data_IF_119253691269
#
_entry.id   IF_119253691269
#
_cell.length_a   1.000
_cell.length_b   1.000
_cell.length_c   1.000
_cell.angle_alpha   90.00
_cell.angle_beta   90.00
_cell.angle_gamma   90.00
#
_symmetry.space_group_name_H-M   'P 1'
#
loop_
_entity.id
_entity.type
_entity.pdbx_description
1 polymer ?
#
# COMPACT_ATOMS: atom_id res chain seq x y z
N UNK A 1 -7.41 -21.46 -18.87
CA UNK A 1 -6.21 -21.66 -18.18
C UNK A 1 -7.33 -21.51 -16.42
N UNK A 2 -6.07 -22.52 -15.64
CA UNK A 2 -7.14 -23.37 -14.58
C UNK A 2 -7.21 -22.01 -13.62
N UNK A 3 -7.62 -22.05 -12.52
CA UNK A 3 -8.35 -21.19 -11.24
C UNK A 3 -6.77 -20.60 -10.69
N UNK A 4 -5.99 -21.37 -10.23
CA UNK A 4 -4.65 -21.48 -9.40
C UNK A 4 -3.57 -20.32 -10.70
N UNK A 5 -3.75 -20.78 -12.22
CA UNK A 5 -2.61 -19.68 -12.67
C UNK A 5 -3.70 -18.30 -12.61
N UNK A 6 -4.81 -18.23 -12.23
CA UNK A 6 -5.34 -17.07 -12.29
C UNK A 6 -4.68 -16.14 -10.98
N UNK A 7 -5.03 -17.36 -10.29
CA UNK A 7 -4.41 -16.42 -8.63
C UNK A 7 -2.77 -16.24 -8.60
N UNK A 8 -1.95 -17.12 -9.29
CA UNK A 8 -0.34 -16.70 -9.31
C UNK A 8 0.06 -15.77 -10.04
N UNK A 9 -0.76 -15.59 -11.12
CA UNK A 9 -0.71 -14.38 -12.12
C UNK A 9 -0.98 -12.60 -11.54
N UNK A 10 -2.39 -13.17 -10.80
CA UNK A 10 -3.10 -11.95 -10.15
C UNK A 10 -2.39 -11.35 -9.16
N UNK A 11 -1.29 -12.50 -8.64
CA UNK A 11 -0.17 -11.87 -7.09
C UNK A 11 1.17 -11.41 -7.82
N UNK A 12 1.55 -12.03 -8.80
CA UNK A 12 2.61 -11.62 -9.54
C UNK A 12 2.84 -10.21 -10.16
N UNK A 13 1.29 -10.04 -11.00
CA UNK A 13 1.14 -8.63 -11.66
C UNK A 13 1.05 -7.21 -10.95
N UNK A 14 0.28 -7.86 -9.72
CA UNK A 14 -0.11 -6.68 -8.60
C UNK A 14 1.20 -7.04 -7.73
N UNK A 15 2.55 -7.35 -7.67
CA UNK A 15 3.89 -7.07 -7.16
C UNK A 15 4.25 -6.61 -7.73
N UNK A 16 4.22 -6.73 -9.62
CA UNK A 16 5.23 -6.19 -9.88
C UNK A 16 4.33 -4.57 -10.18
N UNK A 17 3.54 -4.26 -10.38
CA UNK A 17 2.70 -3.01 -10.29
C UNK A 17 2.69 -2.43 -9.16
N UNK A 18 3.01 -3.09 -7.63
CA UNK A 18 3.33 -2.43 -6.73
C UNK A 18 5.20 -1.84 -6.38
N UNK A 19 5.78 -3.04 -6.96
CA UNK A 19 7.50 -2.83 -7.05
C UNK A 19 7.29 -1.49 -8.75
N UNK A 20 6.89 -1.60 -9.06
CA UNK A 20 6.92 -0.38 -10.25
C UNK A 20 6.61 1.23 -9.81
N UNK A 21 5.59 0.83 -8.15
CA UNK A 21 4.95 2.57 -8.32
C UNK A 21 6.04 2.37 -7.48
N UNK A 22 6.46 1.75 -6.38
CA UNK A 22 7.75 2.12 -5.67
C UNK A 22 8.53 2.62 -6.18
N UNK A 23 9.42 2.22 -7.21
CA UNK A 23 10.35 2.89 -8.19
C UNK A 23 9.71 4.31 -9.08
N UNK A 24 8.64 4.32 -9.17
CA UNK A 24 7.67 5.78 -9.57
C UNK A 24 7.83 6.90 -8.64
N UNK A 25 7.34 6.36 -7.37
CA UNK A 25 7.41 6.92 -6.20
C UNK A 25 8.56 7.35 -5.61
N UNK A 26 9.88 7.12 -5.48
CA UNK A 26 10.72 7.31 -4.58
C UNK A 26 11.93 7.43 -5.82
N UNK A 27 11.92 6.90 -6.78
CA UNK A 27 13.25 7.72 -7.71
C UNK A 27 12.66 8.65 -8.75
N UNK A 28 11.67 9.32 -8.36
CA UNK A 28 11.13 10.29 -9.53
C UNK A 28 11.76 11.31 -9.08
N UNK A 29 11.95 12.51 -10.39
CA UNK A 29 12.81 14.14 -9.78
C UNK A 29 11.73 14.78 -9.78
N UNK A 30 10.66 14.97 -9.57
CA UNK A 30 9.28 16.31 -9.79
C UNK A 30 9.12 15.91 -8.11
N UNK A 31 8.99 15.54 -7.10
CA UNK A 31 8.11 15.05 -5.88
C UNK A 31 9.17 14.49 -5.14
N UNK A 32 9.22 14.92 -4.33
CA UNK A 32 10.32 14.93 -2.74
C UNK A 32 9.22 14.30 -2.01
N UNK A 33 9.02 12.92 -1.32
CA UNK A 33 8.53 12.57 -0.25
C UNK A 33 9.64 12.72 0.91
N UNK A 34 8.92 13.27 1.57
CA UNK A 34 9.57 13.63 3.25
C UNK A 34 10.07 12.81 4.00
N UNK A 35 11.30 12.52 4.71
CA UNK A 35 12.00 11.24 5.57
C UNK A 35 10.75 11.69 6.64
N UNK A 36 10.70 10.16 6.96
CA UNK A 36 10.53 9.59 7.86
C UNK A 36 10.29 10.16 9.44
N UNK A 37 11.27 11.24 9.63
CA UNK A 37 11.94 11.81 10.62
C UNK A 37 11.67 13.20 10.36
N UNK A 38 10.87 13.81 9.55
CA UNK A 38 10.59 14.71 9.11
C UNK A 38 9.26 15.05 9.71
N UNK A 39 9.58 16.66 10.07
CA UNK A 39 7.55 17.63 10.75
C UNK A 39 7.15 17.98 9.36
N UNK A 40 6.22 16.92 8.95
CA UNK A 40 5.59 18.00 8.08
C UNK A 40 4.63 18.58 8.29
N UNK A 41 3.89 19.14 7.86
CA UNK A 41 2.47 20.12 7.66
C UNK A 41 1.36 19.14 7.48
N UNK A 42 0.28 18.94 8.27
CA UNK A 42 -1.00 18.02 7.75
C UNK A 42 -1.17 18.27 5.73
N UNK A 43 -1.18 18.87 5.54
CA UNK A 43 -1.83 19.48 3.99
C UNK A 43 -0.65 18.90 3.75
N UNK A 44 0.85 18.90 4.09
CA UNK A 44 1.66 18.22 3.00
C UNK A 44 2.06 16.75 3.25
N UNK A 45 1.37 16.26 4.56
CA UNK A 45 1.60 15.22 4.58
C UNK A 45 0.11 14.33 3.69
N UNK A 46 -0.83 14.86 3.79
CA UNK A 46 -1.82 14.26 2.98
C UNK A 46 -1.39 14.33 1.42
N UNK A 47 -0.81 15.78 0.87
CA UNK A 47 -0.88 15.73 -0.64
C UNK A 47 0.35 14.77 -0.83
N UNK A 48 0.97 14.33 0.25
CA UNK A 48 2.39 13.08 -0.19
C UNK A 48 1.52 11.75 -0.37
N UNK A 49 0.48 11.65 0.29
CA UNK A 49 -0.38 10.58 0.59
C UNK A 49 -1.33 9.90 -0.34
N UNK A 50 -1.82 11.11 -1.57
CA UNK A 50 -2.72 11.47 -1.94
C UNK A 50 -1.79 11.20 -3.46
N UNK A 51 -0.45 11.10 -3.74
CA UNK A 51 0.57 11.67 -4.62
C UNK A 51 1.07 9.80 -4.57
N UNK A 52 1.39 9.59 -3.47
CA UNK A 52 1.71 8.08 -3.34
C UNK A 52 0.56 6.93 -3.89
N UNK A 53 -0.42 7.61 -3.13
CA UNK A 53 -1.80 6.84 -3.55
C UNK A 53 -2.21 6.65 -4.51
N UNK A 54 -2.59 7.17 -5.60
CA UNK A 54 -2.84 7.60 -6.71
C UNK A 54 -1.98 6.47 -7.58
N UNK A 55 -0.76 6.59 -7.11
CA UNK A 55 0.17 5.72 -8.09
C UNK A 55 0.13 4.28 -8.14
N UNK A 56 0.36 4.18 -6.68
CA UNK A 56 0.15 2.80 -5.95
C UNK A 56 -0.67 2.43 -6.40
N UNK A 57 -2.31 3.05 -6.00
CA UNK A 57 -3.54 2.49 -6.69
C UNK A 57 -3.82 2.29 -8.28
N UNK A 58 -3.04 3.17 -8.60
CA UNK A 58 -3.16 3.21 -10.36
C UNK A 58 -2.59 2.01 -11.06
N UNK A 59 -1.37 2.09 -10.67
CA UNK A 59 -0.64 0.63 -11.06
C UNK A 59 -1.18 -0.78 -10.58
N UNK A 60 -1.39 -1.04 -9.57
CA UNK A 60 -1.90 -2.52 -8.21
C UNK A 60 -3.33 -2.88 -9.57
N UNK A 61 -3.74 -0.66 -9.98
CA UNK A 61 -5.40 -1.36 -10.54
C UNK A 61 -5.38 -1.66 -11.96
N UNK A 62 -4.08 -1.31 -12.30
CA UNK A 62 -3.70 -1.64 -14.34
C UNK A 62 -3.54 -2.81 -14.13
N UNK A 63 -2.27 -3.67 -12.86
CA UNK A 63 -1.98 -4.76 -13.49
C UNK A 63 -3.30 -5.45 -12.68
N UNK A 64 -3.98 -5.40 -11.74
CA UNK A 64 -5.15 -6.60 -11.69
C UNK A 64 -6.12 -7.00 -12.80
N UNK A 65 -6.33 -5.61 -13.80
CA UNK A 65 -7.32 -5.13 -14.61
C UNK A 65 -7.17 -5.55 -15.86
N UNK A 66 -5.84 -5.78 -16.22
CA UNK A 66 -5.05 -6.37 -17.23
C UNK A 66 -5.52 -8.09 -16.99
N UNK A 67 -4.13 -8.75 -16.10
CA UNK A 67 -5.07 -10.02 -15.98
C UNK A 67 -6.26 -10.37 -16.04
N UNK A 68 -7.19 -9.79 -15.52
CA UNK A 68 -8.56 -10.09 -15.88
C UNK A 68 -9.01 -10.20 -17.30
N UNK A 69 -8.18 -9.17 -18.17
CA UNK A 69 -8.85 -8.53 -18.89
C UNK A 69 -8.19 -9.72 -20.15
N UNK A 70 -7.18 -10.21 -20.23
CA UNK A 70 -6.67 -11.13 -20.26
C UNK A 70 -7.49 -12.48 -20.56
N UNK A 71 -7.75 -12.75 -19.37
CA UNK A 71 -8.82 -13.97 -19.24
C UNK A 71 -10.37 -13.73 -19.81
N UNK A 72 -10.71 -12.98 -20.01
CA UNK A 72 -11.90 -12.35 -20.72
C UNK A 72 -11.70 -12.62 -22.44
N UNK A 73 -10.68 -12.87 -22.74
CA UNK A 73 -9.90 -13.13 -24.36
C UNK A 73 -10.15 -12.19 -25.73
N UNK A 74 -10.80 -10.93 -25.03
CA UNK A 74 -11.28 -10.06 -25.98
C UNK A 74 -10.57 -8.36 -25.62
N UNK A 75 -10.44 -7.75 -26.82
CA UNK A 75 -9.83 -6.24 -26.77
C UNK A 75 -10.71 -5.35 -26.28
N UNK A 76 -11.73 -5.81 -26.09
CA UNK A 76 -12.84 -4.50 -25.95
C UNK A 76 -12.98 -4.76 -24.27
N UNK A 77 -12.95 -6.25 -23.90
CA UNK A 77 -13.11 -6.02 -22.12
C UNK A 77 -11.69 -6.48 -21.48
N UNK A 78 -10.25 -6.10 -22.18
CA UNK A 78 -9.27 -5.72 -21.65
C UNK A 78 -8.96 -4.18 -21.31
N UNK A 79 -9.71 -3.32 -22.52
CA UNK A 79 -9.59 -2.34 -22.56
C UNK A 79 -10.62 -1.55 -21.14
N UNK A 80 -11.76 -1.89 -20.84
CA UNK A 80 -13.04 -2.10 -20.17
C UNK A 80 -12.12 -2.08 -18.49
N UNK A 81 -11.77 -3.61 -18.33
CA UNK A 81 -11.40 -3.84 -17.27
C UNK A 81 -10.07 -3.20 -16.59
N UNK A 82 -9.17 -2.60 -18.24
CA UNK A 82 -7.70 -1.71 -17.81
C UNK A 82 -8.41 -0.57 -17.14
N UNK A 83 -9.43 0.22 -17.90
CA UNK A 83 -9.70 1.19 -17.50
C UNK A 83 -10.42 1.24 -16.16
N UNK A 84 -11.27 0.06 -15.66
CA UNK A 84 -12.08 0.69 -14.72
C UNK A 84 -11.51 -0.02 -13.20
N UNK A 85 -9.78 -0.68 -14.02
CA UNK A 85 -9.00 -0.87 -12.99
C UNK A 85 -7.86 0.25 -12.40
N UNK A 86 -7.89 0.36 -13.41
CA UNK A 86 -7.27 2.13 -12.82
C UNK A 86 -7.79 3.39 -11.93
N UNK A 87 -9.42 3.07 -12.67
CA UNK A 87 -10.18 4.29 -11.95
C UNK A 87 -10.45 3.63 -10.64
N UNK A 88 -10.82 2.51 -10.26
CA UNK A 88 -10.84 1.73 -8.67
C UNK A 88 -10.28 1.70 -8.22
N UNK A 89 -8.44 1.45 -8.47
CA UNK A 89 -7.69 1.21 -8.15
C UNK A 89 -6.66 2.80 -7.37
N UNK A 90 -7.12 4.11 -8.27
CA UNK A 90 -6.69 5.33 -8.15
C UNK A 90 -7.46 5.69 -6.64
N UNK A 91 -8.76 5.70 -6.93
CA UNK A 91 -9.50 5.90 -5.87
C UNK A 91 -9.39 5.11 -4.36
N UNK A 92 -9.33 3.99 -4.43
CA UNK A 92 -8.67 2.98 -3.41
C UNK A 92 -7.46 3.58 -2.67
N UNK A 93 -6.62 3.61 -3.65
CA UNK A 93 -5.19 4.05 -3.54
C UNK A 93 -5.25 5.47 -2.45
N UNK A 94 -5.83 6.03 -3.09
CA UNK A 94 -5.97 7.81 -2.12
C UNK A 94 -7.02 7.74 -0.97
N UNK A 95 -8.21 6.85 -1.55
CA UNK A 95 -8.81 6.76 0.13
C UNK A 95 -8.28 6.21 1.11
N UNK A 96 -6.99 5.02 0.63
CA UNK A 96 -6.57 3.54 1.53
C UNK A 96 -5.42 4.36 2.68
N UNK A 97 -4.50 5.11 1.71
CA UNK A 97 -3.45 5.92 2.45
C UNK A 97 -3.90 7.01 3.35
N UNK A 98 -5.26 7.62 2.61
CA UNK A 98 -5.84 8.94 3.38
C UNK A 98 -6.13 8.43 4.97
N UNK A 99 -6.75 7.40 4.73
CA UNK A 99 -7.56 6.74 6.06
C UNK A 99 -6.16 6.11 6.97
N UNK A 100 -5.34 5.64 6.34
CA UNK A 100 -4.14 5.01 6.93
C UNK A 100 -3.42 5.93 7.72
N UNK A 101 -3.24 7.21 6.76
CA UNK A 101 -2.50 8.10 7.75
C UNK A 101 -3.55 8.78 8.52
N UNK A 102 -4.46 9.27 8.61
CA UNK A 102 -5.64 9.31 10.07
C UNK A 102 -5.41 8.94 11.03
N UNK A 103 -5.27 7.42 10.99
CA UNK A 103 -5.38 6.40 12.11
C UNK A 103 -4.03 6.78 12.60
N UNK A 104 -3.00 6.55 11.60
CA UNK A 104 -1.53 6.41 11.62
C UNK A 104 -0.68 8.43 12.74
N UNK A 105 -1.39 9.07 12.13
CA UNK A 105 -0.70 9.85 12.67
C UNK A 105 -1.55 10.79 13.96
N UNK A 106 -2.75 9.96 14.27
CA UNK A 106 -3.08 10.21 15.63
C UNK A 106 -3.15 9.65 16.88
N UNK A 107 -2.49 8.17 16.33
CA UNK A 107 -1.91 7.46 17.40
C UNK A 107 -0.73 7.39 17.17
N UNK A 108 -0.01 7.67 16.46
CA UNK A 108 1.46 7.16 16.32
C UNK A 108 2.36 8.10 17.57
N UNK A 109 3.24 8.29 18.44
CA UNK A 109 4.28 8.68 19.02
C UNK A 109 5.98 7.79 18.77
N UNK A 110 6.25 8.40 18.31
CA UNK A 110 7.53 8.71 18.42
C UNK A 110 8.13 7.65 19.46
N UNK A 111 8.99 6.71 19.46
CA UNK A 111 9.54 5.81 20.20
C UNK A 111 10.74 6.38 20.96
N UNK A 112 11.44 7.07 19.83
CA UNK A 112 12.88 7.57 19.75
C UNK A 112 13.12 8.75 20.99
N UNK A 113 11.78 9.85 21.03
CA UNK A 113 11.94 10.75 21.99
C UNK A 113 11.52 10.45 23.26
N UNK A 114 11.78 9.18 23.60
CA UNK A 114 11.59 8.61 24.80
C UNK A 114 12.93 8.39 25.33
N UNK A 115 13.12 7.96 26.93
CA UNK A 115 14.64 7.51 27.49
C UNK A 115 15.11 6.49 26.91
N UNK A 116 16.42 6.01 26.66
CA UNK A 116 16.53 4.81 25.77
C UNK A 116 16.44 3.47 27.00
N UNK A 117 16.10 3.73 28.30
CA UNK A 117 16.09 2.46 28.71
C UNK A 117 14.37 2.61 29.30
N UNK A 118 13.51 3.35 29.10
CA UNK A 118 12.06 3.67 29.36
C UNK A 118 11.38 2.08 28.64
N UNK A 119 10.91 1.33 29.71
CA UNK A 119 9.61 0.37 29.35
C UNK A 119 8.69 1.25 28.46
N UNK A 120 8.08 2.09 28.19
CA UNK A 120 6.81 2.73 27.28
C UNK A 120 8.10 3.38 26.48
N UNK A 121 9.06 2.61 25.81
CA UNK A 121 9.79 3.04 24.36
C UNK A 121 8.90 1.57 23.59
N UNK A 122 9.32 0.57 24.39
CA UNK A 122 8.56 -0.79 23.76
C UNK A 122 7.88 -0.80 23.44
N UNK A 123 6.34 -0.48 24.41
CA UNK A 123 5.35 -0.36 24.09
C UNK A 123 4.56 0.85 22.89
N UNK A 124 5.25 2.07 23.29
CA UNK A 124 4.70 2.84 22.03
C UNK A 124 5.69 2.11 20.26
N UNK A 125 6.68 1.62 20.84
CA UNK A 125 7.14 0.47 19.54
C UNK A 125 6.25 -0.20 19.13
N UNK A 126 5.34 -0.97 19.72
CA UNK A 126 5.15 -2.00 19.22
C UNK A 126 3.54 -1.37 18.90
N UNK A 127 3.05 -0.42 19.78
CA UNK A 127 2.26 0.34 19.54
C UNK A 127 1.52 0.94 18.02
N UNK A 128 3.25 1.70 17.36
CA UNK A 128 3.50 1.86 16.28
C UNK A 128 3.15 1.21 15.27
N UNK A 129 4.00 -0.41 15.24
CA UNK A 129 3.55 -1.04 14.18
C UNK A 129 2.17 -1.77 14.51
N UNK A 130 1.57 -1.66 14.96
CA UNK A 130 0.30 -2.11 15.74
C UNK A 130 -0.46 -1.10 14.55
N UNK A 131 -0.65 0.14 14.60
CA UNK A 131 -1.21 1.21 14.36
C UNK A 131 -0.96 1.30 12.42
N UNK A 132 0.54 1.04 12.21
CA UNK A 132 1.35 1.14 11.08
C UNK A 132 0.37 -0.06 10.11
N UNK A 133 0.24 -1.04 10.89
CA UNK A 133 -0.41 -2.09 10.27
C UNK A 133 -1.53 -2.32 9.71
N UNK A 134 -2.78 -1.37 11.14
CA UNK A 134 -4.28 -1.10 10.83
C UNK A 134 -4.17 0.21 9.71
N UNK A 135 -3.58 0.86 9.88
CA UNK A 135 -3.28 1.87 8.13
C UNK A 135 -2.85 1.38 6.84
N UNK A 136 -2.30 0.44 6.75
CA UNK A 136 -1.83 -0.47 5.35
C UNK A 136 -2.66 -1.66 5.58
N UNK A 137 -3.86 -2.05 6.11
CA UNK A 137 -4.68 -3.21 6.10
C UNK A 137 -5.76 -2.53 5.54
N UNK A 138 -6.48 -1.10 6.14
CA UNK A 138 -7.43 -0.34 5.73
C UNK A 138 -7.06 -0.20 3.98
N UNK A 139 -5.88 0.27 3.66
CA UNK A 139 -5.35 0.47 1.97
C UNK A 139 -5.59 -0.84 1.44
N UNK A 140 -4.85 -2.14 1.64
CA UNK A 140 -5.49 -3.59 0.77
C UNK A 140 -6.90 -3.73 1.11
N UNK A 141 -7.64 -3.29 2.31
CA UNK A 141 -9.06 -3.64 1.91
C UNK A 141 -9.78 -3.26 0.92
N UNK A 142 -9.59 -1.65 0.66
CA UNK A 142 -9.94 -1.11 -0.70
C UNK A 142 -9.52 -1.70 -1.80
N UNK A 143 -8.33 -1.63 -1.64
CA UNK A 143 -7.55 -2.49 -2.87
C UNK A 143 -8.40 -4.17 -3.13
N UNK A 144 -9.14 -4.65 -2.21
CA UNK A 144 -9.14 -6.05 -2.22
C UNK A 144 -10.62 -6.03 -2.79
N UNK A 145 -11.34 -4.71 -2.13
CA UNK A 145 -12.74 -4.70 -3.14
C UNK A 145 -13.14 -4.10 -4.13
N UNK A 146 -11.71 -3.27 -4.54
CA UNK A 146 -11.53 -2.45 -5.82
C UNK A 146 -11.75 -3.86 -6.80
N UNK A 147 -10.98 -4.91 -6.64
CA UNK A 147 -11.22 -6.04 -7.55
C UNK A 147 -12.89 -6.61 -8.20
N UNK A 148 -13.76 -6.59 -6.60
CA UNK A 148 -14.60 -6.99 -6.48
C UNK A 148 -15.27 -6.21 -7.26
N UNK A 149 -15.52 -4.96 -7.32
CA UNK A 149 -16.06 -3.87 -7.95
C UNK A 149 -16.14 -4.26 -9.52
N UNK A 150 -14.92 -4.44 -9.79
CA UNK A 150 -14.44 -5.10 -11.17
C UNK A 150 -15.28 -6.08 -12.28
N UNK A 151 -15.02 -7.04 -11.04
CA UNK A 151 -15.65 -8.62 -11.50
C UNK A 151 -17.26 -8.65 -11.41
N UNK A 152 -17.87 -7.41 -10.58
CA UNK A 152 -19.20 -7.18 -10.13
C UNK A 152 -19.49 -8.53 -9.47
N UNK A 153 -18.57 -8.38 -8.51
CA UNK A 153 -18.81 -10.14 -7.72
C UNK A 153 -18.87 -9.68 -5.97
N UNK A 154 -20.05 -9.86 -5.63
CA UNK A 154 -19.80 -9.50 -4.33
C UNK A 154 -19.00 -10.68 -2.86
N UNK A 155 -18.71 -11.80 -4.04
CA UNK A 155 -18.15 -13.22 -3.30
C UNK A 155 -16.49 -12.52 -3.49
N UNK A 156 -16.32 -12.06 -4.87
CA UNK A 156 -14.87 -11.68 -5.17
C UNK A 156 -14.37 -10.55 -4.18
N UNK A 157 -15.00 -9.35 -4.04
CA UNK A 157 -15.16 -8.16 -2.67
C UNK A 157 -14.59 -8.80 -1.93
N UNK A 158 -15.58 -9.86 -1.38
CA UNK A 158 -15.04 -10.11 -0.06
C UNK A 158 -13.97 -10.97 0.22
N UNK A 159 -13.64 -11.68 -0.71
CA UNK A 159 -12.30 -12.72 -0.49
C UNK A 159 -11.08 -11.67 -0.75
N UNK A 160 -11.35 -10.60 -2.20
CA UNK A 160 -10.41 -9.55 -2.15
C UNK A 160 -9.71 -8.65 -0.26
N UNK A 161 -11.04 -8.48 -0.28
CA UNK A 161 -11.10 -7.32 1.27
C UNK A 161 -10.21 -7.96 2.42
N UNK A 162 -10.45 -9.34 2.24
CA UNK A 162 -9.83 -10.30 3.64
C UNK A 162 -8.52 -10.55 3.25
N UNK A 163 -7.77 -10.64 1.86
CA UNK A 163 -6.80 -11.13 1.43
C UNK A 163 -6.27 -9.24 1.66
N UNK A 164 -6.63 -8.51 1.18
CA UNK A 164 -5.92 -7.51 1.08
C UNK A 164 -5.95 -6.56 2.77
N UNK A 165 -6.30 -7.31 3.68
CA UNK A 165 -6.31 -6.54 5.40
C UNK A 165 -5.29 -7.31 5.47
N UNK A 166 -5.34 -8.29 4.86
CA UNK A 166 -4.17 -9.34 5.69
C UNK A 166 -2.70 -9.48 4.98
N UNK A 167 -2.83 -8.80 3.81
CA UNK A 167 -1.63 -8.38 3.10
C UNK A 167 -1.52 -6.78 3.64
N UNK A 168 -1.81 -6.16 3.43
CA UNK A 168 -1.93 -4.37 3.77
C UNK A 168 -1.49 -4.63 5.82
N UNK A 169 -1.76 -5.64 6.03
CA UNK A 169 -1.60 -5.45 7.82
C UNK A 169 -0.29 -6.13 7.94
N UNK A 170 0.02 -7.32 7.09
CA UNK A 170 1.69 -7.50 7.24
C UNK A 170 2.52 -6.43 6.88
N UNK A 171 2.14 -5.86 5.33
CA UNK A 171 3.09 -5.02 4.61
C UNK A 171 3.32 -3.83 5.59
N UNK A 172 1.90 -3.72 6.42
CA UNK A 172 2.25 -1.92 7.66
C UNK A 172 3.50 -2.69 8.53
N UNK A 173 3.10 -4.01 9.02
CA UNK A 173 4.47 -4.76 10.47
C UNK A 173 6.32 -4.33 9.42
N UNK A 174 5.63 -4.44 8.28
CA UNK A 174 7.32 -4.94 7.60
C UNK A 174 7.89 -3.25 7.06
N UNK A 175 6.94 -2.26 6.85
CA UNK A 175 6.86 -1.06 6.71
C UNK A 175 7.58 -0.46 8.60
N UNK A 176 6.99 -0.21 9.13
CA UNK A 176 7.29 0.22 10.42
C UNK A 176 8.95 -0.85 10.85
N UNK A 177 8.64 -1.93 10.53
CA UNK A 177 10.08 -2.64 11.31
C UNK A 177 10.81 -2.60 10.37
N UNK A 178 11.43 -2.49 9.19
CA UNK A 178 12.34 -2.21 8.60
C UNK A 178 13.74 -1.02 9.24
N UNK A 179 12.99 0.24 9.36
CA UNK A 179 13.93 0.92 10.15
C UNK A 179 14.93 0.32 11.53
N UNK A 180 14.14 -0.62 12.30
CA UNK A 180 15.04 -1.28 12.70
C UNK A 180 15.65 -2.77 12.74
N UNK A 181 15.58 -3.01 11.72
CA UNK A 181 16.58 -4.13 10.79
C UNK A 181 17.64 -3.43 9.76
N UNK A 182 17.60 -2.32 9.49
CA UNK A 182 18.53 -1.76 8.98
C UNK A 182 19.78 -1.32 9.71
N UNK A 183 20.76 -1.09 9.73
CA UNK A 183 22.05 -0.65 9.74
C UNK A 183 21.64 1.25 9.97
N UNK A 184 21.82 1.13 11.28
CA UNK A 184 22.29 3.02 11.98
C UNK A 184 22.55 3.50 11.06
N UNK A 185 22.49 5.16 10.71
CA UNK A 185 23.00 5.88 9.78
C UNK A 185 22.77 5.78 8.18
N UNK A 186 21.63 4.32 7.50
CA UNK A 186 21.56 4.15 6.26
C UNK A 186 20.63 5.59 5.63
N UNK A 187 21.05 6.00 5.21
CA UNK A 187 20.25 7.26 4.42
C UNK A 187 18.89 6.76 3.44
N UNK A 188 17.68 7.15 3.38
CA UNK A 188 16.96 6.61 2.79
C UNK A 188 16.27 5.35 3.34
N UNK A 189 16.14 5.20 4.39
CA UNK A 189 15.08 4.19 5.02
C UNK A 189 13.60 4.32 4.76
N UNK A 190 13.27 5.33 4.53
CA UNK A 190 12.20 5.55 4.17
C UNK A 190 11.72 4.71 2.76
N UNK A 191 12.66 4.88 2.09
CA UNK A 191 12.72 4.78 0.64
C UNK A 191 12.35 2.53 0.51
N UNK A 192 13.17 2.20 1.33
CA UNK A 192 13.34 1.11 1.66
C UNK A 192 12.28 0.45 2.46
N UNK A 193 11.65 1.06 3.66
CA UNK A 193 10.24 0.71 4.02
C UNK A 193 9.12 1.02 2.99
N UNK A 194 9.05 1.54 2.25
CA UNK A 194 8.23 1.48 1.26
C UNK A 194 7.81 1.14 0.70
N UNK A 195 9.31 -0.01 -0.28
CA UNK A 195 9.39 -1.00 -0.95
C UNK A 195 8.77 -2.34 -0.04
N UNK A 196 8.91 -2.95 0.79
CA UNK A 196 8.34 -4.09 1.67
C UNK A 196 6.92 -3.63 2.17
N UNK A 197 6.73 -2.38 2.11
CA UNK A 197 5.03 -1.96 2.56
C UNK A 197 4.27 -2.47 1.12
N UNK A 198 4.92 -1.52 -0.04
CA UNK A 198 4.13 -1.48 -1.09
C UNK A 198 3.82 -3.13 -2.02
N UNK A 199 5.00 -3.78 -1.45
CA UNK A 199 4.97 -4.70 -2.67
C UNK A 199 4.48 -6.25 -1.55
N UNK A 200 4.24 -6.09 -0.02
CA UNK A 200 3.42 -7.08 0.19
C UNK A 200 2.19 -6.94 0.61
N UNK A 201 1.44 -5.46 0.30
CA UNK A 201 -0.10 -4.78 0.34
C UNK A 201 -0.83 -5.51 -0.50
#
# INVERSE_FOLDING_TARGET
MSLNSKVVLSSLAATLGALTAWVLVDFNPFFKLSETTTYTSFMQSLSEQWFVGAIFGTLVGLSIGYINGLYAGSTAHLQRNLGWGAVVGFLAGIFGLSFGQLIFGSLYVNPQTLPPFSPLRFIFFLMGVIVRAIGWSVIGFFIGIAQGIVEKSRKTAKHGAIGGLIGGFLGGMLFELVPYIVPPGTKNVGVISRAFGMVVT
#
